data_IF_258861749904
#
_entry.id   IF_258861749904
#
_cell.length_a   1.000
_cell.length_b   1.000
_cell.length_c   1.000
_cell.angle_alpha   90.00
_cell.angle_beta   90.00
_cell.angle_gamma   90.00
#
_symmetry.space_group_name_H-M   'P 1'
#
loop_
_entity.id
_entity.type
_entity.pdbx_description
1 polymer ?
#
# COMPACT_ATOMS: atom_id res chain seq x y z
N UNK A 1 -1.07 -16.93 8.25
CA UNK A 1 -0.96 -18.20 8.69
C UNK A 1 -2.58 -18.14 9.00
N UNK A 2 -3.96 -19.28 9.10
CA UNK A 2 -5.38 -19.30 9.75
C UNK A 2 -4.94 -18.50 10.58
N UNK A 3 -4.29 -19.37 12.09
CA UNK A 3 -3.84 -18.92 13.29
C UNK A 3 -3.30 -17.88 13.34
N UNK A 4 -2.69 -16.68 12.49
CA UNK A 4 -2.53 -15.03 12.69
C UNK A 4 -0.84 -15.40 13.26
N UNK A 5 -0.29 -16.86 13.08
CA UNK A 5 1.17 -17.01 13.99
C UNK A 5 2.20 -15.87 12.97
N UNK A 6 2.01 -15.63 11.98
CA UNK A 6 2.83 -14.62 11.05
C UNK A 6 2.66 -13.26 11.36
N UNK A 7 1.44 -13.11 12.29
CA UNK A 7 0.92 -11.63 12.59
C UNK A 7 1.94 -10.79 13.58
N UNK A 8 2.12 -9.64 13.53
CA UNK A 8 2.69 -8.79 14.47
C UNK A 8 2.04 -8.40 15.61
N UNK A 9 3.00 -9.26 16.90
CA UNK A 9 2.85 -9.41 18.09
C UNK A 9 3.17 -7.98 19.09
N UNK A 10 3.76 -7.06 18.78
CA UNK A 10 4.07 -6.38 19.06
C UNK A 10 3.29 -5.11 20.05
N UNK A 11 3.97 -4.50 21.14
CA UNK A 11 2.86 -4.20 22.24
C UNK A 11 2.54 -2.76 21.63
N UNK A 12 1.34 -2.29 21.40
CA UNK A 12 1.20 -1.18 21.05
C UNK A 12 -0.18 -0.24 21.72
N UNK A 13 -0.32 0.54 21.38
CA UNK A 13 -1.29 1.59 22.74
C UNK A 13 -2.62 1.45 21.75
N UNK A 14 -2.74 1.00 20.62
CA UNK A 14 -4.27 1.41 20.04
C UNK A 14 -3.61 -0.23 18.49
N UNK A 15 -4.46 -1.44 19.15
CA UNK A 15 -4.10 -2.40 17.98
C UNK A 15 -5.44 -1.82 16.61
N UNK A 16 -4.61 -2.71 16.05
CA UNK A 16 -5.54 -2.03 14.56
C UNK A 16 -6.84 -3.35 14.44
N UNK A 17 -6.20 -4.68 15.38
CA UNK A 17 -6.92 -5.98 15.31
C UNK A 17 -8.90 -5.29 15.88
N UNK A 18 -9.97 -5.75 15.23
CA UNK A 18 -10.82 -5.58 15.41
C UNK A 18 -11.45 -6.41 16.59
N UNK A 19 -12.42 -5.63 17.56
CA UNK A 19 -12.68 -6.80 18.38
C UNK A 19 -13.96 -7.74 17.65
N UNK A 20 -13.49 -9.13 18.23
CA UNK A 20 -13.78 -10.09 17.42
C UNK A 20 -13.09 -10.66 16.44
N UNK A 21 -11.98 -10.21 15.90
CA UNK A 21 -11.06 -10.84 14.97
C UNK A 21 -11.58 -10.44 13.37
N UNK A 22 -11.36 -11.15 12.70
CA UNK A 22 -11.71 -10.33 10.72
C UNK A 22 -12.49 -11.50 10.68
N UNK A 23 -13.27 -11.23 9.67
CA UNK A 23 -14.65 -12.35 8.54
C UNK A 23 -13.24 -13.20 8.04
N UNK A 24 -13.67 -14.25 7.85
CA UNK A 24 -13.33 -15.64 7.61
C UNK A 24 -12.46 -15.01 5.80
N UNK A 25 -13.00 -14.08 4.95
CA UNK A 25 -12.30 -13.76 3.42
C UNK A 25 -12.32 -12.54 3.55
N UNK A 26 -11.33 -11.81 4.77
CA UNK A 26 -10.91 -10.34 4.92
C UNK A 26 -10.03 -10.21 3.80
N UNK A 27 -9.28 -11.34 3.55
CA UNK A 27 -7.86 -11.15 2.93
C UNK A 27 -8.21 -11.44 1.12
N UNK A 28 -9.55 -11.20 0.95
CA UNK A 28 -10.02 -11.59 -0.48
C UNK A 28 -10.43 -10.36 -0.98
N UNK A 29 -9.35 -9.67 -2.28
CA UNK A 29 -9.99 -8.57 -2.65
C UNK A 29 -10.93 -8.43 -3.60
N UNK A 30 -11.71 -7.46 -3.50
CA UNK A 30 -12.76 -7.49 -3.74
C UNK A 30 -12.60 -7.95 -5.68
N UNK A 31 -14.13 -8.26 -6.47
CA UNK A 31 -13.90 -8.51 -7.20
C UNK A 31 -13.64 -7.79 -8.41
N UNK A 32 -12.85 -8.19 -9.70
CA UNK A 32 -12.76 -7.09 -10.46
C UNK A 32 -11.30 -6.56 -10.43
N UNK A 33 -11.08 -6.71 -9.19
CA UNK A 33 -9.82 -5.79 -8.93
C UNK A 33 -8.56 -6.51 -9.59
N UNK A 34 -8.50 -7.58 -9.42
CA UNK A 34 -7.14 -8.17 -9.84
C UNK A 34 -7.58 -9.19 -11.17
N UNK A 35 -7.19 -9.06 -12.31
CA UNK A 35 -6.67 -9.94 -13.39
C UNK A 35 -5.85 -11.32 -13.04
N UNK A 36 -5.75 -12.26 -13.79
CA UNK A 36 -5.54 -13.99 -14.03
C UNK A 36 -4.18 -13.55 -13.61
N UNK A 37 -3.48 -12.61 -14.68
CA UNK A 37 -1.74 -12.39 -14.84
C UNK A 37 -1.58 -11.55 -13.90
N UNK A 38 -2.06 -10.59 -13.17
CA UNK A 38 -1.64 -9.72 -12.05
C UNK A 38 -0.67 -10.31 -11.02
N UNK A 39 0.73 -9.09 -10.91
CA UNK A 39 1.09 -9.96 -9.61
C UNK A 39 0.68 -9.62 -7.99
N UNK A 40 0.29 -10.63 -7.39
CA UNK A 40 -0.53 -10.46 -5.88
C UNK A 40 0.96 -10.62 -4.98
N UNK A 41 0.91 -9.88 -4.11
CA UNK A 41 1.78 -9.85 -3.27
C UNK A 41 1.42 -9.78 -1.63
N UNK A 42 1.70 -10.99 -1.32
CA UNK A 42 0.75 -10.44 0.18
C UNK A 42 1.47 -10.28 1.49
N UNK A 43 1.50 -9.14 2.03
CA UNK A 43 2.05 -8.89 3.11
C UNK A 43 1.24 -9.25 4.56
N UNK A 44 2.32 -9.45 5.36
CA UNK A 44 2.08 -9.39 6.96
C UNK A 44 2.45 -8.32 7.90
N UNK A 45 2.36 -7.04 7.23
CA UNK A 45 2.80 -6.05 8.03
C UNK A 45 2.12 -4.73 7.41
N UNK A 46 2.20 -3.52 7.66
CA UNK A 46 1.67 -2.42 7.01
C UNK A 46 2.46 -2.19 5.54
N UNK A 47 3.51 -1.74 5.48
CA UNK A 47 4.43 -1.90 4.01
C UNK A 47 4.35 -2.75 2.92
N UNK A 48 4.39 -2.86 1.72
CA UNK A 48 4.31 -4.12 0.98
C UNK A 48 5.95 -4.89 0.45
N UNK A 49 6.92 -4.05 1.06
CA UNK A 49 7.87 -4.40 0.43
C UNK A 49 8.60 -5.10 1.68
N UNK A 50 8.08 -4.96 3.03
CA UNK A 50 9.07 -5.78 4.31
C UNK A 50 8.26 -6.96 3.97
N UNK A 51 9.58 -8.10 4.50
CA UNK A 51 9.17 -9.66 3.97
C UNK A 51 8.30 -9.67 3.07
N UNK A 52 8.39 -9.05 1.61
CA UNK A 52 7.59 -9.91 0.58
C UNK A 52 8.81 -9.92 -0.67
N UNK A 53 8.14 -10.29 -1.82
CA UNK A 53 8.96 -10.26 -2.79
C UNK A 53 9.03 -9.24 -3.59
N UNK A 54 8.02 -8.12 -3.46
CA UNK A 54 7.79 -7.43 -4.11
C UNK A 54 9.17 -6.53 -5.04
N UNK A 55 9.92 -5.57 -4.33
CA UNK A 55 11.42 -5.63 -4.94
C UNK A 55 11.53 -6.66 -5.76
N UNK A 56 12.00 -7.74 -5.50
CA UNK A 56 12.40 -8.55 -6.01
C UNK A 56 11.55 -8.63 -7.64
N UNK A 57 10.48 -8.56 -7.36
CA UNK A 57 9.49 -8.74 -8.75
C UNK A 57 9.27 -7.28 -9.97
N UNK A 58 9.52 -6.26 -9.11
CA UNK A 58 10.19 -5.16 -9.91
C UNK A 58 11.41 -4.72 -10.44
N UNK A 59 12.20 -5.25 -9.39
CA UNK A 59 13.79 -5.54 -10.48
C UNK A 59 13.62 -6.34 -11.25
N UNK A 60 13.30 -7.44 -11.62
CA UNK A 60 13.44 -8.44 -12.62
C UNK A 60 12.65 -8.05 -13.79
N UNK A 61 11.72 -6.66 -13.70
CA UNK A 61 11.14 -6.74 -14.46
C UNK A 61 11.52 -5.20 -15.38
N UNK A 62 12.84 -5.00 -14.35
CA UNK A 62 13.06 -3.29 -15.07
C UNK A 62 12.39 -2.11 -14.50
N UNK A 63 11.23 -2.30 -13.47
CA UNK A 63 10.28 -1.46 -13.00
C UNK A 63 11.04 -0.21 -12.34
N UNK A 64 11.07 0.97 -12.81
CA UNK A 64 11.70 1.82 -12.18
C UNK A 64 10.44 2.97 -11.35
N UNK A 65 9.59 2.88 -11.62
CA UNK A 65 8.45 4.16 -11.04
C UNK A 65 7.37 2.80 -11.05
N UNK A 66 6.59 3.38 -9.67
CA UNK A 66 5.26 2.85 -9.36
C UNK A 66 4.25 3.60 -8.91
N UNK A 67 3.20 3.37 -9.60
CA UNK A 67 2.09 4.44 -9.31
C UNK A 67 1.29 3.52 -7.78
N UNK A 68 0.64 4.06 -6.60
CA UNK A 68 0.79 3.99 -5.56
C UNK A 68 -1.24 4.57 -5.40
N UNK A 69 -1.86 3.43 -4.56
CA UNK A 69 -3.04 4.09 -4.52
C UNK A 69 -3.39 2.73 -2.91
N UNK A 70 -4.67 2.99 -2.80
CA UNK A 70 -5.17 1.58 -1.75
C UNK A 70 -5.66 2.07 -0.48
N UNK A 71 -5.31 1.56 0.32
CA UNK A 71 -6.15 2.04 2.15
C UNK A 71 -5.29 1.22 2.88
N UNK A 72 -4.39 1.83 3.86
CA UNK A 72 -5.09 3.23 4.05
C UNK A 72 -3.97 4.04 3.90
N UNK A 73 -4.62 5.79 3.45
CA UNK A 73 -3.23 6.48 2.92
C UNK A 73 -2.10 6.53 4.02
N UNK A 74 -2.14 7.06 4.79
CA UNK A 74 -0.85 6.95 6.13
C UNK A 74 -0.29 6.30 6.63
N UNK A 75 -1.00 4.77 6.41
CA UNK A 75 -0.41 3.88 6.58
C UNK A 75 0.01 2.84 5.63
N UNK A 76 -0.32 1.62 5.14
CA UNK A 76 0.26 0.84 4.55
C UNK A 76 0.38 1.34 3.35
N UNK A 77 -0.01 2.47 2.78
CA UNK A 77 0.30 3.16 1.27
C UNK A 77 1.54 4.12 1.73
N UNK A 78 1.13 4.88 2.62
CA UNK A 78 2.74 5.69 2.98
C UNK A 78 3.96 5.17 3.60
N UNK A 79 3.59 3.78 4.32
CA UNK A 79 5.19 2.66 4.62
C UNK A 79 5.68 2.37 3.42
N UNK A 80 4.73 1.75 2.59
CA UNK A 80 5.11 1.43 1.52
C UNK A 80 5.70 2.07 0.24
N UNK A 81 5.04 3.69 0.19
CA UNK A 81 5.37 5.08 -0.68
C UNK A 81 7.19 5.54 0.39
N UNK A 82 7.68 5.52 1.03
CA UNK A 82 8.46 5.44 2.07
C UNK A 82 9.80 4.45 2.03
N UNK A 83 9.29 3.19 1.38
CA UNK A 83 10.62 2.20 1.22
C UNK A 83 10.57 1.93 -0.36
N UNK A 84 9.61 2.57 -1.00
CA UNK A 84 10.14 2.39 -2.65
C UNK A 84 10.42 3.46 -2.69
N UNK A 85 10.90 4.98 -2.10
CA UNK A 85 11.39 5.81 -2.06
C UNK A 85 13.25 5.56 -1.95
N UNK A 86 12.97 4.93 -0.96
CA UNK A 86 14.26 4.71 0.03
C UNK A 86 15.33 3.46 -1.18
N UNK A 87 14.16 2.53 -1.55
CA UNK A 87 14.96 1.76 -3.16
C UNK A 87 15.49 2.11 -4.21
N UNK A 88 15.18 3.26 -4.16
CA UNK A 88 15.39 4.29 -5.48
C UNK A 88 14.21 4.13 -6.47
N UNK A 89 13.08 4.11 -5.94
CA UNK A 89 11.93 3.74 -7.53
C UNK A 89 11.57 5.07 -7.42
N UNK A 90 11.14 5.78 -8.47
CA UNK A 90 10.05 6.75 -8.59
C UNK A 90 8.82 6.86 -8.06
N UNK A 91 8.26 7.38 -7.55
CA UNK A 91 6.50 7.20 -6.85
C UNK A 91 5.90 8.23 -7.27
N UNK A 92 4.48 7.94 -7.62
CA UNK A 92 3.45 8.38 -8.00
C UNK A 92 2.51 8.13 -7.08
N UNK A 93 1.48 9.01 -6.17
CA UNK A 93 0.54 8.36 -5.06
C UNK A 93 -0.66 8.90 -6.28
N UNK A 94 -1.41 8.74 -5.98
CA UNK A 94 -2.79 8.98 -6.49
C UNK A 94 -3.86 9.23 -6.08
N UNK A 95 -4.28 10.41 -5.19
CA UNK A 95 -4.92 10.39 -4.29
C UNK A 95 -6.20 10.36 -4.38
N UNK A 96 -7.18 10.22 -5.17
CA UNK A 96 -8.82 9.84 -5.40
C UNK A 96 -8.42 8.23 -5.33
N UNK A 97 -7.78 7.41 -5.19
CA UNK A 97 -7.75 6.12 -5.26
C UNK A 97 -7.38 5.35 -4.05
N UNK A 98 -6.85 6.36 -3.20
CA UNK A 98 -6.32 6.70 -1.57
C UNK A 98 -7.65 6.81 -0.25
N UNK A 99 -7.83 6.39 0.70
CA UNK A 99 -8.37 6.31 1.36
C UNK A 99 -7.91 6.20 2.85
N UNK A 100 -8.41 7.30 4.32
CA UNK A 100 -8.05 6.52 4.83
C UNK A 100 -8.79 7.06 5.82
N UNK A 101 -8.92 6.95 7.51
CA UNK A 101 -10.03 7.42 8.68
C UNK A 101 -10.57 8.89 8.92
N UNK A 102 -9.94 9.38 8.58
CA UNK A 102 -10.40 10.98 8.32
C UNK A 102 -9.59 11.93 7.34
N UNK A 103 -10.17 13.04 7.06
CA UNK A 103 -10.02 14.11 6.19
C UNK A 103 -8.36 14.85 6.39
N UNK A 104 -8.14 14.61 7.96
CA UNK A 104 -7.10 15.39 8.66
C UNK A 104 -5.52 14.43 8.23
N UNK A 105 -6.11 13.56 8.16
CA UNK A 105 -5.28 12.38 8.26
C UNK A 105 -4.58 12.11 6.43
N UNK A 106 -6.02 12.35 5.85
CA UNK A 106 -5.88 12.29 4.29
C UNK A 106 -5.05 13.02 4.12
N UNK A 107 -5.37 14.91 4.08
CA UNK A 107 -5.27 16.12 4.39
C UNK A 107 -2.97 15.92 4.19
N UNK A 108 -2.68 15.46 5.55
CA UNK A 108 -1.55 15.80 6.16
C UNK A 108 -0.96 14.50 5.59
N UNK A 109 -1.16 13.35 5.33
CA UNK A 109 -0.09 12.69 4.40
C UNK A 109 0.14 12.79 2.87
N UNK A 110 -1.08 13.80 2.23
CA UNK A 110 -0.88 14.19 0.62
C UNK A 110 -0.51 15.62 0.28
N UNK A 111 -0.22 16.51 1.35
CA UNK A 111 -0.03 17.83 1.26
C UNK A 111 1.67 17.93 2.07
N UNK A 112 1.69 17.03 3.04
CA UNK A 112 2.80 17.37 4.04
C UNK A 112 3.72 16.19 3.77
N UNK A 113 3.72 14.70 3.60
CA UNK A 113 4.74 13.96 3.47
C UNK A 113 5.01 13.04 1.97
N UNK A 114 4.07 13.04 1.16
CA UNK A 114 4.25 12.37 -0.29
C UNK A 114 4.72 13.32 -1.31
N UNK A 115 4.63 14.98 -1.18
CA UNK A 115 5.34 15.50 -2.13
C UNK A 115 6.96 15.49 -1.75
N UNK A 116 7.34 14.77 -0.68
CA UNK A 116 8.74 15.22 -0.38
C UNK A 116 8.88 13.58 -0.74
N UNK A 117 8.43 12.32 -1.00
CA UNK A 117 8.35 10.77 -1.33
C UNK A 117 8.93 10.56 -3.07
N UNK A 118 7.68 11.73 -3.62
CA UNK A 118 7.08 11.30 -4.73
C UNK A 118 6.11 12.40 -5.30
N UNK A 119 5.82 11.94 -6.36
CA UNK A 119 4.73 12.83 -7.31
C UNK A 119 2.88 12.55 -6.51
N UNK A 120 2.71 13.79 -6.18
CA UNK A 120 0.84 13.87 -5.70
C UNK A 120 0.20 13.60 -7.07
N UNK A 121 -0.97 13.16 -7.29
CA UNK A 121 -2.05 13.25 -8.73
C UNK A 121 -3.05 12.88 -8.32
N UNK A 122 -3.97 13.06 -9.45
CA UNK A 122 -5.64 12.05 -9.69
C UNK A 122 -5.37 11.27 -10.59
N UNK A 123 -6.14 10.69 -10.53
CA UNK A 123 -6.23 9.54 -11.71
C UNK A 123 -6.55 10.17 -12.92
N UNK A 124 -7.22 10.59 -13.30
CA UNK A 124 -7.14 11.44 -14.83
C UNK A 124 -6.31 11.86 -15.17
N UNK A 125 -5.25 12.51 -14.35
CA UNK A 125 -3.78 12.67 -14.97
C UNK A 125 -2.73 11.52 -14.90
N UNK A 126 -3.22 10.26 -14.96
CA UNK A 126 -2.40 9.00 -15.37
C UNK A 126 -2.74 7.94 -16.61
N UNK A 127 -1.96 8.38 -17.45
CA UNK A 127 -2.04 7.59 -19.41
C UNK A 127 -1.35 5.94 -18.54
N UNK A 128 -1.96 5.02 -18.97
CA UNK A 128 -1.63 3.75 -19.25
C UNK A 128 -1.06 3.92 -20.94
N UNK A 129 -0.11 3.43 -21.17
CA UNK A 129 0.02 2.86 -22.52
C UNK A 129 -0.39 1.64 -22.93
N UNK A 130 -0.90 1.07 -23.60
CA UNK A 130 -1.67 -0.07 -24.18
C UNK A 130 -0.78 -1.00 -24.83
#
# INVERSE_FOLDING_TARGET
APDFADAVHAVVDRSFSPPGGFAPDWTELVDGLAGPNDLRITKRQWGAFYGTDLDLQLRRRGITTIVVGGIATNLGVESTARAAHEHGYNVVLVEDVMSTFTEEMQRFACEEIFPRLGRVTTSDAIALDA
#
